data_IF_936056847438
#
_entry.id   IF_936056847438
#
_cell.length_a   1.000
_cell.length_b   1.000
_cell.length_c   1.000
_cell.angle_alpha   90.00
_cell.angle_beta   90.00
_cell.angle_gamma   90.00
#
_symmetry.space_group_name_H-M   'P 1'
#
loop_
_entity.id
_entity.type
_entity.pdbx_description
1 polymer ?
#
# COMPACT_ATOMS: atom_id res chain seq x y z
N UNK A 1 -26.48 -10.42 -44.53
CA UNK A 1 -25.98 -9.35 -45.15
C UNK A 1 -26.56 -8.24 -44.02
N UNK A 2 -25.93 -7.25 -43.21
CA UNK A 2 -26.34 -6.72 -42.02
C UNK A 2 -26.53 -6.82 -40.74
N UNK A 3 -24.92 -7.41 -40.05
CA UNK A 3 -24.49 -6.79 -39.10
C UNK A 3 -24.82 -5.68 -38.10
N UNK A 4 -25.21 -6.48 -37.17
CA UNK A 4 -24.37 -6.43 -35.83
C UNK A 4 -23.96 -5.26 -35.22
N UNK A 5 -24.74 -4.01 -34.74
CA UNK A 5 -24.45 -2.88 -33.94
C UNK A 5 -25.87 -2.43 -32.92
N UNK A 6 -25.16 -2.81 -31.77
CA UNK A 6 -26.23 -2.07 -30.72
C UNK A 6 -25.70 -1.95 -29.68
N UNK A 7 -23.93 -2.95 -29.00
CA UNK A 7 -23.61 -3.35 -27.78
C UNK A 7 -22.30 -2.54 -27.98
N UNK A 8 -21.94 -0.99 -27.89
CA UNK A 8 -20.96 -0.17 -27.84
C UNK A 8 -21.73 1.26 -27.08
N UNK A 9 -21.80 0.71 -25.38
CA UNK A 9 -21.73 2.08 -25.01
C UNK A 9 -22.01 1.67 -23.27
N UNK A 10 -20.84 1.29 -22.73
CA UNK A 10 -20.03 1.55 -21.08
C UNK A 10 -18.46 0.13 -21.51
N UNK A 11 -17.99 0.77 -20.64
CA UNK A 11 -16.66 0.99 -20.53
C UNK A 11 -15.83 1.89 -21.56
N UNK A 12 -15.40 2.62 -21.48
CA UNK A 12 -13.81 2.90 -20.23
C UNK A 12 -14.16 3.78 -19.06
N UNK A 13 -14.54 3.30 -17.88
CA UNK A 13 -14.57 3.74 -16.38
C UNK A 13 -13.02 3.66 -16.29
N UNK A 14 -12.02 3.79 -17.06
CA UNK A 14 -10.48 3.43 -16.87
C UNK A 14 -9.56 4.29 -17.08
N UNK A 15 -9.97 5.77 -16.99
CA UNK A 15 -8.99 6.98 -17.71
C UNK A 15 -9.36 8.14 -16.92
N UNK A 16 -9.43 8.23 -15.86
CA UNK A 16 -9.78 9.50 -14.68
C UNK A 16 -8.47 8.89 -13.53
N UNK A 17 -6.90 9.22 -13.93
CA UNK A 17 -6.33 9.31 -13.02
C UNK A 17 -4.58 9.01 -13.42
N UNK A 18 -4.26 10.12 -14.67
CA UNK A 18 -3.25 10.18 -15.20
C UNK A 18 -2.97 11.46 -15.36
N UNK A 19 -4.26 12.41 -14.68
CA UNK A 19 -3.72 14.29 -14.88
C UNK A 19 -4.03 14.74 -13.34
N UNK A 20 -3.42 14.34 -12.24
CA UNK A 20 -3.49 15.75 -11.70
C UNK A 20 -1.95 15.71 -11.02
N UNK A 21 -1.89 17.03 -11.27
CA UNK A 21 -0.79 17.95 -10.42
C UNK A 21 -0.84 17.67 -9.11
N UNK A 22 0.55 17.54 -8.31
CA UNK A 22 0.46 17.61 -7.02
C UNK A 22 -0.07 18.17 -5.86
N UNK A 23 -1.49 17.48 -5.69
CA UNK A 23 -1.89 17.07 -4.55
C UNK A 23 -1.75 16.34 -4.05
N UNK A 24 -0.86 16.38 -3.04
CA UNK A 24 -0.45 15.00 -1.66
C UNK A 24 -1.97 14.79 -2.12
N UNK A 25 -1.83 13.00 -2.91
CA UNK A 25 -2.65 12.46 -2.51
C UNK A 25 -3.36 12.06 -0.99
N UNK A 26 -4.94 12.59 -0.96
CA UNK A 26 -5.32 12.51 0.25
C UNK A 26 -5.65 11.04 1.12
N UNK A 27 -5.75 10.44 0.10
CA UNK A 27 -5.77 9.24 0.63
C UNK A 27 -4.21 8.33 0.55
N UNK A 28 -3.32 8.47 0.17
CA UNK A 28 -2.41 7.96 0.18
C UNK A 28 -1.89 8.74 1.26
N UNK A 29 -0.22 7.61 1.49
CA UNK A 29 0.79 8.44 2.62
C UNK A 29 1.18 9.20 1.98
N UNK A 30 1.69 10.96 2.74
CA UNK A 30 2.36 11.99 2.02
C UNK A 30 3.87 11.34 2.05
N UNK A 31 4.50 11.75 1.05
CA UNK A 31 6.13 11.58 1.13
C UNK A 31 6.61 12.14 1.64
N UNK A 32 7.81 11.51 2.41
CA UNK A 32 8.65 12.19 3.34
C UNK A 32 9.47 13.13 3.30
N UNK A 33 10.17 14.04 4.05
CA UNK A 33 11.18 15.07 3.76
C UNK A 33 12.80 14.66 4.35
N UNK A 34 12.38 13.26 5.09
CA UNK A 34 13.79 12.27 5.17
C UNK A 34 14.01 11.00 4.36
N UNK A 35 15.12 11.00 4.00
CA UNK A 35 15.71 9.91 3.18
C UNK A 35 15.29 8.28 3.82
N UNK A 36 15.25 8.26 5.55
CA UNK A 36 14.09 6.97 5.76
C UNK A 36 12.83 7.25 5.27
N UNK A 37 12.33 8.34 5.61
CA UNK A 37 11.06 8.08 5.30
C UNK A 37 10.27 7.89 3.30
N UNK A 38 11.45 8.47 2.98
CA UNK A 38 11.30 8.04 1.54
C UNK A 38 11.57 6.61 1.02
N UNK A 39 12.24 6.06 1.84
CA UNK A 39 12.86 4.43 1.77
C UNK A 39 11.29 3.74 2.03
N UNK A 40 10.43 3.96 3.46
CA UNK A 40 9.80 3.64 3.97
C UNK A 40 8.28 3.68 2.93
N UNK A 41 8.19 4.66 2.21
CA UNK A 41 7.08 5.28 1.07
C UNK A 41 7.53 4.43 -0.21
N UNK A 42 8.51 4.11 -0.30
CA UNK A 42 8.51 3.30 -1.73
C UNK A 42 8.37 1.68 -1.34
N UNK A 43 8.92 1.01 -0.27
CA UNK A 43 8.45 -0.09 0.71
C UNK A 43 6.49 -0.11 0.44
N UNK A 44 5.75 0.63 0.94
CA UNK A 44 4.40 0.79 1.11
C UNK A 44 3.98 0.73 -0.36
N UNK A 45 4.40 1.60 -1.29
CA UNK A 45 3.81 1.67 -2.78
C UNK A 45 4.36 0.33 -3.50
N UNK A 46 5.56 -0.55 -3.11
CA UNK A 46 5.75 -1.47 -3.82
C UNK A 46 5.13 -2.68 -3.28
N UNK A 47 4.51 -2.94 -1.81
CA UNK A 47 3.85 -3.60 -1.04
C UNK A 47 2.50 -3.75 -1.72
N UNK A 48 2.08 -2.31 -1.97
CA UNK A 48 0.24 -1.87 -2.40
C UNK A 48 0.73 -2.09 -3.95
N UNK A 49 1.29 -2.20 -4.56
CA UNK A 49 1.21 -3.07 -5.71
C UNK A 49 1.41 -4.38 -6.15
N UNK A 50 2.24 -4.97 -5.43
CA UNK A 50 2.58 -6.31 -5.47
C UNK A 50 0.75 -6.67 -4.89
N UNK A 51 0.18 -5.83 -3.75
CA UNK A 51 -1.56 -6.00 -3.51
C UNK A 51 -2.42 -6.13 -4.36
N UNK A 52 -2.20 -5.12 -5.20
CA UNK A 52 -3.26 -4.87 -6.25
C UNK A 52 -3.03 -5.74 -7.59
N UNK A 53 -1.79 -6.33 -7.88
CA UNK A 53 -1.29 -7.47 -8.65
C UNK A 53 -2.12 -8.56 -8.23
N UNK A 54 -1.53 -8.93 -7.13
CA UNK A 54 -2.27 -10.00 -6.27
C UNK A 54 -3.95 -10.19 -6.67
N UNK A 55 -4.35 -9.21 -6.36
CA UNK A 55 -5.73 -8.98 -6.42
C UNK A 55 -6.64 -9.17 -7.31
N UNK A 56 -6.07 -8.40 -8.87
CA UNK A 56 -6.43 -8.30 -9.97
C UNK A 56 -6.35 -9.86 -10.81
N UNK A 57 -5.11 -11.10 -10.35
CA UNK A 57 -4.95 -11.93 -10.27
C UNK A 57 -6.15 -12.66 -9.89
N UNK A 58 -6.58 -12.52 -8.44
CA UNK A 58 -7.39 -13.78 -7.91
C UNK A 58 -9.00 -12.60 -7.99
N UNK A 59 -9.20 -11.60 -8.51
CA UNK A 59 -10.78 -11.42 -8.95
C UNK A 59 -11.11 -12.01 -10.22
N UNK A 60 -9.76 -11.74 -11.48
CA UNK A 60 -10.04 -12.27 -12.70
C UNK A 60 -9.76 -13.53 -12.67
N UNK A 61 -9.27 -14.31 -12.12
CA UNK A 61 -9.67 -15.69 -12.04
C UNK A 61 -10.92 -15.96 -11.37
N UNK A 62 -11.27 -15.47 -10.56
CA UNK A 62 -12.96 -15.48 -10.13
C UNK A 62 -13.75 -15.27 -10.72
N UNK A 63 -13.95 -13.92 -11.38
CA UNK A 63 -14.30 -14.10 -12.53
C UNK A 63 -14.66 -14.25 -14.08
N UNK A 64 -13.50 -15.43 -13.97
CA UNK A 64 -13.37 -15.84 -15.71
C UNK A 64 -14.33 -16.85 -15.10
N UNK A 65 -13.88 -17.81 -13.73
CA UNK A 65 -14.34 -18.85 -13.47
C UNK A 65 -16.40 -18.82 -13.87
N UNK A 66 -16.54 -17.70 -12.57
CA UNK A 66 -18.49 -17.48 -12.30
C UNK A 66 -18.77 -16.91 -14.16
N UNK A 67 -18.58 -16.22 -15.06
CA UNK A 67 -18.99 -16.04 -16.35
C UNK A 67 -18.35 -17.15 -17.09
N UNK A 68 -17.74 -18.37 -17.06
CA UNK A 68 -17.24 -19.52 -18.39
C UNK A 68 -18.38 -20.63 -17.49
N UNK A 69 -17.89 -21.24 -16.36
CA UNK A 69 -19.09 -22.32 -16.29
C UNK A 69 -20.39 -21.97 -15.36
N UNK A 70 -21.15 -20.83 -15.85
CA UNK A 70 -22.49 -20.73 -14.77
C UNK A 70 -23.46 -21.61 -15.43
N UNK A 71 -24.47 -22.53 -14.75
CA UNK A 71 -25.07 -23.30 -14.69
C UNK A 71 -26.06 -23.05 -16.24
N UNK A 72 -26.19 -21.83 -16.66
CA UNK A 72 -27.29 -21.06 -17.69
C UNK A 72 -26.44 -21.97 -19.18
N UNK A 73 -25.32 -22.17 -19.44
CA UNK A 73 -23.99 -22.21 -20.43
C UNK A 73 -24.19 -24.42 -20.37
N UNK A 74 -25.00 -25.03 -19.71
CA UNK A 74 -25.00 -26.46 -19.78
C UNK A 74 -23.70 -27.07 -20.09
N UNK A 75 -23.18 -26.62 -18.91
CA UNK A 75 -21.35 -27.14 -18.79
C UNK A 75 -22.02 -28.28 -17.57
N UNK A 76 -21.20 -29.54 -18.17
CA UNK A 76 -21.47 -30.95 -17.41
C UNK A 76 -20.32 -30.53 -16.00
N UNK A 77 -20.74 -30.45 -14.36
CA UNK A 77 -19.49 -30.61 -13.59
C UNK A 77 -18.75 -31.58 -13.38
N UNK A 78 -17.58 -31.02 -14.18
CA UNK A 78 -16.06 -32.53 -13.87
C UNK A 78 -16.14 -32.91 -12.01
N UNK A 79 -16.09 -33.98 -12.04
CA UNK A 79 -15.80 -34.79 -10.59
C UNK A 79 -14.37 -35.19 -10.23
N UNK A 80 -14.15 -34.05 -9.43
CA UNK A 80 -12.62 -33.80 -8.88
C UNK A 80 -12.47 -33.73 -7.69
N UNK A 81 -12.04 -34.52 -6.36
CA UNK A 81 -11.91 -33.73 -5.33
C UNK A 81 -10.51 -33.23 -4.52
N UNK A 82 -9.60 -33.13 -5.18
CA UNK A 82 -8.34 -32.22 -4.98
C UNK A 82 -7.26 -32.95 -6.05
N UNK A 83 -6.49 -31.70 -6.06
CA UNK A 83 -5.07 -31.80 -6.51
C UNK A 83 -4.08 -31.11 -5.50
N UNK A 84 -3.12 -32.20 -5.57
CA UNK A 84 -1.85 -32.01 -4.78
C UNK A 84 -0.70 -30.63 -5.11
N UNK A 85 -0.97 -31.00 -6.24
CA UNK A 85 -0.11 -30.33 -7.71
C UNK A 85 -0.30 -28.42 -7.61
N UNK A 86 -1.84 -28.23 -7.53
CA UNK A 86 -2.16 -26.94 -7.67
C UNK A 86 -2.03 -26.43 -5.96
N UNK A 87 -1.93 -27.48 -5.01
CA UNK A 87 -2.05 -27.11 -4.05
C UNK A 87 -0.56 -26.09 -3.48
N UNK A 88 0.54 -27.15 -4.16
CA UNK A 88 1.69 -26.91 -3.60
C UNK A 88 2.14 -25.56 -4.40
N UNK A 89 1.88 -25.68 -5.79
CA UNK A 89 1.92 -24.12 -6.36
C UNK A 89 1.42 -22.53 -5.88
N UNK A 90 -0.10 -22.83 -4.99
CA UNK A 90 -0.72 -21.44 -4.99
C UNK A 90 -0.10 -21.47 -3.34
N UNK A 91 0.42 -22.67 -2.80
CA UNK A 91 1.42 -21.71 -1.45
C UNK A 91 2.52 -22.06 -1.94
N UNK A 92 3.49 -22.21 -2.67
CA UNK A 92 4.41 -21.64 -2.46
C UNK A 92 5.08 -20.08 -3.48
N UNK A 93 3.91 -20.02 -4.58
CA UNK A 93 4.06 -18.69 -4.78
C UNK A 93 3.53 -17.38 -3.88
N UNK A 94 2.84 -17.50 -3.20
CA UNK A 94 2.41 -16.67 -1.75
C UNK A 94 3.93 -16.30 -1.09
N UNK A 95 4.54 -17.91 -0.77
CA UNK A 95 5.43 -17.55 0.55
C UNK A 95 7.03 -16.81 -0.22
N UNK A 96 6.76 -17.54 -1.84
CA UNK A 96 8.06 -16.62 -2.31
C UNK A 96 8.33 -15.29 -2.46
N UNK A 97 6.79 -14.91 -2.64
CA UNK A 97 6.84 -13.23 -2.87
C UNK A 97 6.92 -12.82 -1.52
N UNK A 98 6.33 -13.25 -0.60
CA UNK A 98 7.01 -13.03 1.39
C UNK A 98 8.48 -13.02 1.62
N UNK A 99 9.52 -13.61 0.78
CA UNK A 99 10.50 -13.87 1.45
C UNK A 99 11.37 -12.52 0.09
N UNK A 100 10.98 -12.22 -1.07
CA UNK A 100 11.04 -11.48 -1.70
C UNK A 100 11.24 -9.99 -1.00
N UNK A 101 10.15 -9.87 -0.44
CA UNK A 101 9.55 -8.13 0.05
C UNK A 101 10.18 -7.92 1.65
N UNK A 102 10.75 -9.38 2.46
CA UNK A 102 11.77 -9.20 3.50
C UNK A 102 12.84 -8.69 3.57
N UNK A 103 13.26 -8.69 2.82
CA UNK A 103 14.80 -8.60 2.24
C UNK A 103 14.72 -6.86 2.20
N UNK A 104 14.43 -5.61 1.56
CA UNK A 104 14.16 -4.44 1.50
C UNK A 104 13.59 -4.14 2.64
N UNK A 105 12.48 -4.17 3.20
CA UNK A 105 12.08 -4.21 4.48
C UNK A 105 12.76 -4.29 5.54
N UNK A 106 13.95 -5.03 6.06
CA UNK A 106 14.68 -5.60 7.01
C UNK A 106 15.65 -4.22 6.47
N UNK A 107 16.32 -4.01 5.35
CA UNK A 107 17.35 -3.19 4.94
C UNK A 107 16.77 -1.49 5.50
N UNK A 108 15.97 -1.51 5.17
CA UNK A 108 14.96 0.05 5.60
C UNK A 108 15.12 0.06 7.23
N UNK A 109 14.20 -1.30 7.88
CA UNK A 109 14.03 -1.50 9.62
C UNK A 109 15.86 -1.09 10.03
N UNK A 110 16.96 -1.90 9.60
CA UNK A 110 18.18 -1.50 10.24
C UNK A 110 18.65 -0.39 9.81
N UNK A 111 18.22 0.32 8.66
CA UNK A 111 18.63 1.65 8.69
C UNK A 111 17.72 2.78 9.82
N UNK A 112 16.94 2.69 9.83
CA UNK A 112 15.64 3.73 10.90
C UNK A 112 16.19 2.92 12.10
N UNK A 113 17.12 2.28 12.62
CA UNK A 113 17.56 1.65 14.18
C UNK A 113 18.61 2.21 13.88
N UNK A 114 19.55 3.13 12.85
CA UNK A 114 21.05 3.30 13.25
C UNK A 114 20.73 4.99 14.18
N UNK A 115 21.27 5.08 14.95
CA UNK A 115 20.97 6.12 15.87
C UNK A 115 22.71 6.78 16.32
N UNK A 116 23.36 6.25 15.08
CA UNK A 116 25.16 6.30 15.66
C UNK A 116 25.31 7.98 15.39
N UNK A 117 25.91 8.91 16.23
CA UNK A 117 26.69 9.76 15.97
C UNK A 117 25.73 11.02 15.74
N UNK A 118 24.65 11.09 16.66
CA UNK A 118 23.47 12.18 16.42
C UNK A 118 24.47 13.80 16.34
N UNK A 119 23.82 15.15 15.81
CA UNK A 119 24.50 16.17 15.84
C UNK A 119 23.78 16.82 16.98
N UNK A 120 22.72 16.30 17.38
CA UNK A 120 21.90 17.06 18.28
C UNK A 120 21.11 16.20 19.02
N UNK A 121 20.59 15.63 20.12
CA UNK A 121 19.33 15.47 21.29
C UNK A 121 19.21 16.97 21.29
N UNK A 122 17.32 16.01 21.38
CA UNK A 122 16.18 16.59 21.85
C UNK A 122 15.57 15.49 22.90
N UNK A 123 15.18 15.88 23.64
CA UNK A 123 14.69 14.92 24.79
C UNK A 123 12.84 15.34 24.43
N UNK A 124 11.91 14.40 23.99
CA UNK A 124 10.46 14.83 24.31
C UNK A 124 10.00 14.16 25.01
N UNK A 125 9.15 14.96 25.51
CA UNK A 125 8.01 14.49 27.02
C UNK A 125 6.69 15.11 26.77
N UNK A 126 5.96 13.48 26.63
CA UNK A 126 4.72 14.04 26.00
C UNK A 126 3.69 14.06 27.44
N UNK A 127 2.79 14.97 27.33
CA UNK A 127 2.03 15.39 28.48
C UNK A 127 0.65 15.39 28.00
N UNK A 128 -0.76 15.32 28.81
CA UNK A 128 -2.20 15.61 28.70
C UNK A 128 -2.02 16.69 27.45
N UNK A 129 -2.67 16.61 25.83
CA UNK A 129 -2.67 17.06 24.81
C UNK A 129 -1.23 18.11 24.17
N UNK A 130 -0.24 18.07 25.28
CA UNK A 130 0.82 18.82 24.92
C UNK A 130 2.13 18.18 24.99
N UNK A 131 3.20 18.65 24.75
CA UNK A 131 4.55 17.96 24.37
C UNK A 131 5.55 19.18 24.65
N UNK A 132 6.67 18.21 25.30
CA UNK A 132 7.74 19.46 26.03
C UNK A 132 8.92 19.22 25.00
N UNK A 133 9.52 20.09 24.45
CA UNK A 133 10.89 19.70 23.90
C UNK A 133 12.44 20.48 24.62
N UNK A 134 12.88 19.59 25.03
CA UNK A 134 14.32 20.08 25.30
C UNK A 134 15.64 19.71 24.88
N UNK A 135 15.91 20.41 24.37
CA UNK A 135 17.65 20.78 23.55
C UNK A 135 18.60 20.44 24.74
N UNK A 136 19.19 19.45 24.84
CA UNK A 136 20.27 18.75 25.82
C UNK A 136 21.24 19.69 25.96
N UNK A 137 21.47 19.91 24.69
CA UNK A 137 23.41 20.43 24.35
C UNK A 137 22.85 22.17 24.44
N UNK A 138 21.61 22.25 24.26
CA UNK A 138 21.34 24.17 24.31
C UNK A 138 20.99 24.62 25.51
N UNK A 139 20.77 24.10 26.38
CA UNK A 139 19.65 24.43 27.20
C UNK A 139 18.44 25.03 26.90
N UNK A 140 18.17 24.71 25.68
CA UNK A 140 17.00 25.25 25.35
C UNK A 140 15.29 24.71 25.87
N UNK A 141 14.03 25.08 26.39
CA UNK A 141 13.32 23.78 26.23
C UNK A 141 11.78 24.97 26.46
N UNK A 142 11.03 24.47 25.78
CA UNK A 142 9.71 24.57 25.41
C UNK A 142 8.12 23.90 25.46
N UNK A 143 7.18 24.31 25.57
CA UNK A 143 6.11 23.66 25.76
C UNK A 143 5.38 24.00 24.08
N UNK A 144 5.14 22.88 23.35
CA UNK A 144 4.13 22.94 22.38
C UNK A 144 2.61 22.57 22.95
N UNK A 145 1.54 23.63 22.66
CA UNK A 145 0.23 22.87 22.73
C UNK A 145 -0.43 23.14 21.92
N UNK A 146 -1.46 21.92 21.37
CA UNK A 146 -2.30 21.52 20.57
C UNK A 146 -3.46 23.17 19.92
N UNK A 147 -3.31 24.45 20.74
CA UNK A 147 -4.57 25.03 20.71
C UNK A 147 -3.34 26.16 19.85
N UNK A 148 -4.07 25.83 18.32
CA UNK A 148 -4.05 26.65 17.17
C UNK A 148 -4.89 27.44 17.76
N UNK A 149 -4.57 28.76 17.61
CA UNK A 149 -5.79 29.89 17.95
C UNK A 149 -6.62 30.02 16.34
N UNK A 150 -7.86 30.02 16.84
CA UNK A 150 -9.03 30.04 15.85
C UNK A 150 -8.79 31.12 14.43
N UNK A 151 -7.76 32.58 14.95
CA UNK A 151 -7.36 33.05 14.38
C UNK A 151 -6.03 32.63 13.07
N UNK A 152 -5.51 31.55 13.31
CA UNK A 152 -4.80 31.02 12.18
C UNK A 152 -5.03 29.92 11.58
N UNK A 153 -6.39 29.52 11.65
CA UNK A 153 -7.16 28.16 10.55
C UNK A 153 -7.80 29.25 9.34
#
# INVERSE_FOLDING_TARGET
MRIVHGLLSAIPLLSVGVLHAEERSALNLPPGVTEISNRVYDLHMMVLWICVAIGVVVFGAMFYSILKHRKSTGHEPAQFHESTKVEIIWTTIPFLILIGMAIPATKTLIAMENTAEPDMTIKITGYQWKWEYEYLDDGVHFFSNLATPRAAI
#
